data_IF_264834015523
#
_entry.id   IF_264834015523
#
_cell.length_a   1.000
_cell.length_b   1.000
_cell.length_c   1.000
_cell.angle_alpha   90.00
_cell.angle_beta   90.00
_cell.angle_gamma   90.00
#
_symmetry.space_group_name_H-M   'P 1'
#
loop_
_entity.id
_entity.type
_entity.pdbx_description
1 polymer ?
#
# COMPACT_ATOMS: atom_id res chain seq x y z
N UNK A 1 -17.59 27.55 6.22
CA UNK A 1 -17.20 26.25 5.89
C UNK A 1 -18.04 25.55 6.26
N UNK A 2 -18.03 24.60 5.11
CA UNK A 2 -19.24 23.30 5.22
C UNK A 2 -18.14 22.70 5.94
N UNK A 3 -18.47 21.56 7.06
CA UNK A 3 -17.60 20.90 7.73
C UNK A 3 -17.78 19.75 6.65
N UNK A 4 -16.60 19.45 5.96
CA UNK A 4 -16.89 18.45 5.38
C UNK A 4 -16.67 16.61 6.23
N UNK A 5 -17.39 16.33 6.22
CA UNK A 5 -17.25 14.67 6.47
C UNK A 5 -16.19 13.67 6.59
N UNK A 6 -15.48 13.52 7.81
CA UNK A 6 -14.81 12.56 7.92
C UNK A 6 -14.49 11.18 6.60
N UNK A 7 -15.54 10.39 6.51
CA UNK A 7 -15.84 9.88 5.95
C UNK A 7 -17.37 10.02 4.86
N UNK A 8 -17.28 10.00 4.05
CA UNK A 8 -18.05 10.03 3.15
C UNK A 8 -17.96 8.86 1.89
N UNK A 9 -19.25 7.39 1.97
CA UNK A 9 -18.87 6.81 1.37
C UNK A 9 -19.73 7.25 -0.19
N UNK A 10 -20.63 7.85 -0.33
CA UNK A 10 -20.93 9.01 -1.95
C UNK A 10 -20.19 8.29 -2.71
N UNK A 11 -18.78 8.54 -3.13
CA UNK A 11 -17.93 8.35 -4.18
C UNK A 11 -17.79 7.07 -4.53
N UNK A 12 -17.53 5.86 -3.27
CA UNK A 12 -17.43 4.68 -3.27
C UNK A 12 -17.47 4.06 -4.31
N UNK A 13 -18.85 4.07 -4.83
CA UNK A 13 -18.91 2.38 -6.17
C UNK A 13 -18.22 3.26 -7.20
N UNK A 14 -18.45 4.75 -7.33
CA UNK A 14 -17.58 4.73 -8.69
C UNK A 14 -16.05 4.68 -8.48
N UNK A 15 -15.42 4.90 -7.13
CA UNK A 15 -13.72 4.05 -6.75
C UNK A 15 -13.72 2.74 -7.05
N UNK A 16 -14.40 2.21 -6.45
CA UNK A 16 -14.43 0.46 -6.35
C UNK A 16 -14.23 0.13 -8.34
N UNK A 17 -15.75 0.92 -9.40
CA UNK A 17 -15.33 0.29 -10.58
C UNK A 17 -14.25 1.17 -11.12
N UNK A 18 -13.49 2.34 -10.93
CA UNK A 18 -12.79 2.65 -11.12
C UNK A 18 -11.15 1.67 -11.16
N UNK A 19 -11.63 1.57 -10.06
CA UNK A 19 -10.27 0.26 -9.22
C UNK A 19 -10.51 -1.06 -10.08
N UNK A 20 -11.44 -1.56 -10.50
CA UNK A 20 -11.82 -2.72 -11.37
C UNK A 20 -11.24 -2.21 -12.48
N UNK A 21 -11.56 -1.54 -13.26
CA UNK A 21 -11.15 -1.09 -14.64
C UNK A 21 -10.04 -1.10 -14.85
N UNK A 22 -9.14 -0.38 -14.04
CA UNK A 22 -7.67 -0.25 -13.75
C UNK A 22 -7.23 -1.36 -13.63
N UNK A 23 -7.60 -2.31 -12.84
CA UNK A 23 -6.98 -3.75 -12.31
C UNK A 23 -7.31 -4.59 -13.97
N UNK A 24 -8.31 -4.43 -14.31
CA UNK A 24 -8.73 -5.12 -15.78
C UNK A 24 -7.24 -5.13 -16.82
N UNK A 25 -6.56 -4.12 -16.67
CA UNK A 25 -5.01 -4.16 -17.22
C UNK A 25 -4.50 -5.17 -17.05
N UNK A 26 -4.02 -5.27 -15.77
CA UNK A 26 -2.95 -6.26 -15.31
C UNK A 26 -3.34 -7.51 -15.19
N UNK A 27 -4.40 -7.94 -15.18
CA UNK A 27 -5.47 -9.04 -15.16
C UNK A 27 -5.68 -9.50 -16.82
N UNK A 28 -5.65 -8.28 -18.16
CA UNK A 28 -6.04 -9.17 -19.37
C UNK A 28 -3.95 -8.74 -19.90
N UNK A 29 -3.53 -8.44 -19.62
CA UNK A 29 -1.81 -8.21 -19.65
C UNK A 29 -1.47 -10.13 -18.98
N UNK A 30 -2.07 -10.50 -18.16
CA UNK A 30 -1.60 -11.81 -17.21
C UNK A 30 -1.95 -12.61 -18.32
N UNK A 31 -3.41 -12.76 -18.65
CA UNK A 31 -3.79 -13.45 -19.41
C UNK A 31 -3.32 -13.46 -20.90
N UNK A 32 -3.09 -12.29 -21.62
CA UNK A 32 -2.89 -12.68 -23.11
C UNK A 32 -1.55 -12.88 -23.22
N UNK A 33 -0.99 -12.66 -21.94
CA UNK A 33 1.06 -12.75 -22.39
C UNK A 33 0.72 -14.62 -21.74
N UNK A 34 0.17 -14.78 -21.10
CA UNK A 34 0.26 -16.38 -20.48
C UNK A 34 -1.04 -17.44 -21.16
N UNK A 35 -1.32 -17.33 -22.13
CA UNK A 35 -2.38 -17.65 -22.65
C UNK A 35 -2.23 -19.01 -23.02
N UNK A 36 -0.84 -19.88 -23.30
CA UNK A 36 -0.24 -20.65 -23.74
C UNK A 36 -0.29 -21.83 -22.40
N UNK A 37 -0.18 -20.91 -21.02
CA UNK A 37 0.22 -21.41 -19.48
C UNK A 37 -0.55 -22.21 -19.00
N UNK A 38 -0.27 -22.85 -18.40
CA UNK A 38 -1.44 -23.71 -17.56
C UNK A 38 -1.90 -22.80 -16.29
N UNK A 39 -2.80 -23.05 -15.85
CA UNK A 39 -3.67 -22.27 -14.80
C UNK A 39 -2.78 -21.92 -13.50
N UNK A 40 -2.02 -23.46 -13.38
CA UNK A 40 -1.17 -22.43 -12.12
C UNK A 40 -0.12 -21.83 -12.43
N UNK A 41 -0.03 -21.86 -13.59
CA UNK A 41 1.49 -21.28 -14.10
C UNK A 41 0.66 -19.69 -14.21
N UNK A 42 -0.62 -19.29 -14.52
CA UNK A 42 -1.43 -18.23 -14.76
C UNK A 42 -1.65 -17.57 -13.72
N UNK A 43 -1.47 -18.59 -12.37
CA UNK A 43 -2.07 -17.43 -11.10
C UNK A 43 -0.74 -17.37 -10.40
N UNK A 44 0.52 -17.69 -10.52
CA UNK A 44 1.86 -17.73 -10.07
C UNK A 44 2.42 -16.45 -10.80
N UNK A 45 1.91 -16.10 -12.19
CA UNK A 45 2.45 -14.77 -12.40
C UNK A 45 1.67 -13.65 -12.39
N UNK A 46 0.56 -13.53 -11.90
CA UNK A 46 -0.72 -12.87 -11.35
C UNK A 46 0.25 -12.61 -10.20
N UNK A 47 0.58 -13.24 -9.51
CA UNK A 47 0.97 -13.15 -7.76
C UNK A 47 2.32 -12.60 -8.04
N UNK A 48 2.91 -12.62 -9.26
CA UNK A 48 4.52 -11.82 -9.13
C UNK A 48 4.23 -10.77 -9.63
N UNK A 49 2.84 -10.16 -10.57
CA UNK A 49 2.62 -9.23 -10.93
C UNK A 49 1.98 -7.97 -9.73
N UNK A 50 1.47 -8.97 -8.64
CA UNK A 50 0.06 -8.26 -7.50
C UNK A 50 1.70 -7.78 -6.65
N UNK A 51 2.65 -8.98 -6.67
CA UNK A 51 3.91 -8.27 -5.41
C UNK A 51 4.32 -7.22 -6.05
N UNK A 52 5.00 -7.08 -7.27
CA UNK A 52 6.04 -5.95 -8.14
C UNK A 52 4.27 -4.96 -7.80
N UNK A 53 3.65 -4.78 -8.11
CA UNK A 53 2.87 -3.61 -8.29
C UNK A 53 1.99 -3.22 -6.79
N UNK A 54 2.63 -4.73 -5.48
CA UNK A 54 2.88 -3.68 -4.15
C UNK A 54 3.78 -3.13 -3.92
N UNK A 55 4.68 -3.87 -4.35
CA UNK A 55 6.46 -2.85 -4.29
C UNK A 55 5.90 -1.21 -4.68
N UNK A 56 5.47 -1.35 -5.66
CA UNK A 56 5.41 0.03 -6.18
C UNK A 56 4.26 0.79 -5.56
N UNK A 57 3.35 0.28 -4.95
CA UNK A 57 2.33 0.90 -3.91
C UNK A 57 3.29 1.42 -2.61
N UNK A 58 4.10 0.70 -2.08
CA UNK A 58 5.09 1.01 -0.84
C UNK A 58 5.72 2.37 -1.11
N UNK A 59 6.30 1.94 -2.07
CA UNK A 59 7.11 3.02 -2.77
C UNK A 59 6.06 4.48 -2.73
N UNK A 60 5.34 4.91 -3.98
CA UNK A 60 4.47 5.46 -4.26
C UNK A 60 3.60 6.28 -2.61
N UNK A 61 3.22 5.74 -1.52
CA UNK A 61 3.31 5.69 0.17
C UNK A 61 4.46 6.51 0.31
N UNK A 62 5.40 6.00 0.00
CA UNK A 62 6.63 6.49 1.18
C UNK A 62 7.01 8.07 0.38
N UNK A 63 6.62 8.05 -1.34
CA UNK A 63 6.72 9.58 -1.80
C UNK A 63 5.49 10.49 -1.41
N UNK A 64 4.26 10.16 -1.05
CA UNK A 64 3.11 10.41 -0.70
C UNK A 64 3.47 11.40 0.45
N UNK A 65 4.22 10.41 1.50
CA UNK A 65 4.41 10.78 2.81
C UNK A 65 5.81 12.18 2.65
N UNK A 66 6.77 11.78 1.86
CA UNK A 66 7.88 12.74 1.48
C UNK A 66 7.09 14.18 0.81
N UNK A 67 5.88 13.75 -0.47
CA UNK A 67 6.05 14.88 -0.59
C UNK A 67 4.76 16.02 0.00
N UNK A 68 4.75 15.61 1.56
CA UNK A 68 3.54 15.83 2.37
C UNK A 68 1.96 15.91 1.86
N UNK A 69 1.72 14.74 0.84
CA UNK A 69 0.54 15.14 0.53
C UNK A 69 -0.18 14.10 0.95
N UNK A 70 -0.45 13.43 1.91
CA UNK A 70 -0.65 12.85 2.82
C UNK A 70 -2.49 13.32 3.55
N UNK A 71 -2.22 14.29 3.07
CA UNK A 71 -3.94 15.30 3.46
C UNK A 71 -4.08 15.89 2.77
N UNK A 72 -3.96 16.11 1.19
CA UNK A 72 -4.57 16.31 0.02
C UNK A 72 -6.40 16.60 -0.09
N UNK A 73 -6.44 15.32 0.40
CA UNK A 73 -8.17 15.13 0.28
C UNK A 73 -8.31 15.08 2.05
N UNK A 74 -9.20 15.67 2.05
CA UNK A 74 -9.78 15.59 3.86
C UNK A 74 -10.69 14.61 4.29
N UNK A 75 -11.49 14.14 3.51
CA UNK A 75 -11.96 13.07 3.24
C UNK A 75 -11.79 11.44 3.03
N UNK A 76 -12.84 10.81 3.34
CA UNK A 76 -12.20 9.36 2.61
C UNK A 76 -13.10 8.49 2.42
N UNK A 77 -13.76 7.74 1.52
CA UNK A 77 -12.26 7.28 0.69
C UNK A 77 -12.38 8.26 -0.60
N UNK A 78 -12.94 9.08 -0.99
CA UNK A 78 -13.10 10.08 -2.02
C UNK A 78 -12.10 11.32 -1.97
N UNK A 79 -12.40 12.42 -2.54
CA UNK A 79 -11.50 13.58 -2.20
C UNK A 79 -12.90 15.01 -2.03
N UNK A 80 -13.24 15.45 -0.87
CA UNK A 80 -14.53 16.34 -0.86
C UNK A 80 -15.65 15.92 -1.44
N UNK A 81 -15.70 14.49 -1.19
CA UNK A 81 -17.40 13.77 -1.16
C UNK A 81 -17.03 13.59 -3.13
N UNK A 82 -15.95 13.58 -3.88
CA UNK A 82 -16.19 12.98 -5.23
C UNK A 82 -14.80 11.85 -5.65
N UNK A 83 -15.36 10.99 -6.51
CA UNK A 83 -14.35 9.91 -6.87
C UNK A 83 -12.43 10.60 -7.62
N UNK A 84 -12.66 11.75 -7.66
CA UNK A 84 -11.28 12.12 -8.10
C UNK A 84 -11.13 13.55 -8.07
N UNK A 85 -10.25 14.51 -7.92
CA UNK A 85 -9.93 15.75 -7.72
C UNK A 85 -10.36 16.69 -8.60
N UNK A 86 -10.66 15.85 -9.96
CA UNK A 86 -11.32 16.93 -10.74
C UNK A 86 -12.85 17.40 -10.53
N UNK A 87 -13.35 16.46 -9.82
CA UNK A 87 -14.64 16.91 -9.31
C UNK A 87 -14.52 17.80 -8.22
N UNK A 88 -13.62 17.80 -7.36
CA UNK A 88 -12.99 18.38 -6.42
C UNK A 88 -12.97 19.72 -6.47
N UNK A 89 -12.56 20.19 -7.87
CA UNK A 89 -11.46 21.39 -8.45
C UNK A 89 -11.83 22.65 -7.37
N UNK A 90 -13.19 23.31 -7.48
CA UNK A 90 -13.97 24.44 -6.58
C UNK A 90 -13.60 24.04 -5.41
N UNK A 91 -13.35 23.30 -4.42
CA UNK A 91 -13.15 23.20 -2.95
C UNK A 91 -11.94 22.64 -2.99
N UNK A 92 -11.26 22.31 -3.95
CA UNK A 92 -9.82 22.38 -3.64
C UNK A 92 -8.89 23.32 -3.43
N UNK A 93 -9.65 25.10 -4.64
CA UNK A 93 -9.23 26.07 -5.11
C UNK A 93 -9.74 26.91 -4.01
N UNK A 94 -10.76 27.03 -3.20
CA UNK A 94 -11.61 27.64 -2.13
C UNK A 94 -10.63 27.21 -0.85
N UNK A 95 -10.16 26.58 -0.85
CA UNK A 95 -9.09 25.54 0.92
C UNK A 95 -7.84 25.97 0.83
N UNK A 96 -7.65 25.69 -0.83
CA UNK A 96 -6.05 26.53 -1.14
C UNK A 96 -6.03 28.25 -0.88
N UNK A 97 -6.95 28.87 -1.56
CA UNK A 97 -6.97 30.04 -1.61
C UNK A 97 -7.17 30.50 -0.02
N UNK A 98 -8.09 29.71 1.12
CA UNK A 98 -7.86 30.43 2.06
C UNK A 98 -6.68 29.96 2.97
N UNK A 99 -5.81 28.83 2.72
CA UNK A 99 -4.72 28.40 3.25
C UNK A 99 -3.70 28.22 2.08
N UNK A 100 -3.33 29.11 1.63
CA UNK A 100 -2.13 29.01 1.18
C UNK A 100 -0.69 28.17 1.20
N UNK A 101 0.07 28.17 2.81
CA UNK A 101 0.05 27.16 3.15
C UNK A 101 -0.11 25.73 3.38
N UNK A 102 -1.05 25.89 3.44
CA UNK A 102 -2.31 24.82 4.08
C UNK A 102 -1.92 23.01 3.70
N UNK A 103 -2.31 21.85 3.62
CA UNK A 103 -1.87 20.69 3.27
C UNK A 103 -2.81 20.60 2.14
N UNK A 104 -3.34 21.36 1.71
CA UNK A 104 -4.44 21.26 0.19
C UNK A 104 -4.12 22.19 -1.24
N UNK A 105 -3.56 21.33 -1.60
CA UNK A 105 -3.32 21.92 -3.26
C UNK A 105 -3.61 20.72 -4.21
N UNK A 106 -4.09 21.49 -5.39
CA UNK A 106 -4.55 20.22 -6.54
C UNK A 106 -3.39 19.34 -6.68
N UNK A 107 -2.13 19.48 -6.67
CA UNK A 107 -0.83 18.58 -7.20
C UNK A 107 -1.04 17.29 -6.08
N UNK A 108 -0.88 18.08 -4.50
CA UNK A 108 -0.88 17.12 -2.97
C UNK A 108 -2.53 16.24 -3.68
N UNK A 109 -3.55 16.72 -3.60
CA UNK A 109 -4.79 15.89 -3.88
C UNK A 109 -4.58 14.60 -4.58
N UNK A 110 -4.10 14.83 -6.03
CA UNK A 110 -3.49 14.33 -7.04
C UNK A 110 -2.57 12.96 -6.78
N UNK A 111 -1.58 13.58 -5.88
CA UNK A 111 -0.94 12.20 -5.54
C UNK A 111 -1.36 11.53 -4.35
N UNK A 112 -2.07 11.92 -3.29
CA UNK A 112 -2.95 11.19 -2.54
C UNK A 112 -3.81 10.36 -3.20
N UNK A 113 -4.79 10.28 -4.28
CA UNK A 113 -6.00 10.28 -4.96
C UNK A 113 -5.34 8.82 -5.65
N UNK A 114 -4.32 9.35 -6.61
CA UNK A 114 -3.52 8.37 -7.30
C UNK A 114 -3.15 7.07 -6.45
N UNK A 115 -2.28 7.11 -5.16
CA UNK A 115 -1.99 6.12 -3.89
C UNK A 115 -3.24 5.53 -3.69
N UNK A 116 -4.67 6.28 -3.36
CA UNK A 116 -5.67 5.22 -3.50
C UNK A 116 -6.30 4.67 -4.28
N UNK A 117 -6.13 5.15 -5.37
CA UNK A 117 -6.27 4.32 -6.65
C UNK A 117 -5.82 3.25 -6.95
N UNK A 118 -4.68 3.27 -6.71
CA UNK A 118 -3.20 2.12 -6.95
C UNK A 118 -3.50 1.16 -5.99
N UNK A 119 -3.34 1.11 -4.31
CA UNK A 119 -4.11 0.59 -3.55
C UNK A 119 -5.55 -0.40 -3.71
N UNK A 120 -6.33 0.40 -3.93
CA UNK A 120 -7.70 -0.30 -4.88
C UNK A 120 -7.37 -1.25 -5.57
N UNK A 121 -6.37 -0.56 -6.81
CA UNK A 121 -6.24 -1.60 -7.47
C UNK A 121 -5.52 -3.07 -7.20
N UNK A 122 -4.61 -3.25 -6.28
CA UNK A 122 -3.88 -3.99 -5.16
C UNK A 122 -5.16 -4.80 -4.49
N UNK A 123 -5.50 -4.14 -4.38
CA UNK A 123 -7.18 -5.05 -3.09
C UNK A 123 -7.46 -6.03 -4.54
N UNK A 124 -7.90 -5.28 -5.57
CA UNK A 124 -8.87 -6.41 -6.71
C UNK A 124 -7.75 -7.63 -6.94
N UNK A 125 -6.75 -7.19 -7.21
CA UNK A 125 -5.85 -8.48 -7.48
C UNK A 125 -5.78 -9.42 -6.79
N UNK A 126 -5.71 -9.10 -5.39
CA UNK A 126 -5.52 -9.98 -4.20
C UNK A 126 -6.75 -10.63 -3.97
N UNK A 127 -8.23 -9.88 -4.28
CA UNK A 127 -9.30 -10.93 -4.14
C UNK A 127 -9.43 -11.63 -5.50
N UNK A 128 -8.64 -11.01 -6.71
CA UNK A 128 -8.53 -12.03 -7.75
C UNK A 128 -8.13 -13.34 -7.34
N UNK A 129 -6.86 -13.24 -6.44
CA UNK A 129 -6.49 -14.39 -6.53
C UNK A 129 -6.49 -15.50 -5.64
N UNK A 130 -7.21 -14.67 -4.16
CA UNK A 130 -8.02 -15.36 -3.37
C UNK A 130 -9.17 -16.31 -3.69
N UNK A 131 -9.57 -15.55 -5.10
CA UNK A 131 -11.34 -16.31 -5.59
C UNK A 131 -11.01 -17.22 -6.81
N UNK A 132 -9.38 -17.35 -7.28
CA UNK A 132 -8.97 -18.44 -8.51
C UNK A 132 -8.65 -19.55 -7.22
N UNK A 133 -7.84 -18.94 -5.72
CA UNK A 133 -7.50 -20.56 -5.01
C UNK A 133 -8.63 -21.03 -4.16
N UNK A 134 -9.87 -20.34 -3.86
CA UNK A 134 -11.07 -20.88 -3.60
C UNK A 134 -11.94 -21.65 -4.19
N UNK A 135 -12.08 -21.72 -5.64
CA UNK A 135 -12.32 -22.43 -6.68
C UNK A 135 -11.59 -23.46 -7.38
N UNK A 136 -10.00 -23.79 -7.06
CA UNK A 136 -9.04 -24.26 -7.57
C UNK A 136 -9.09 -25.94 -6.02
N UNK A 137 -8.74 -25.24 -5.36
CA UNK A 137 -8.07 -26.50 -4.52
C UNK A 137 -8.25 -25.77 -2.93
N UNK A 138 -8.72 -26.84 -2.11
CA UNK A 138 -8.60 -26.30 -0.39
C UNK A 138 -7.82 -26.08 0.36
N UNK A 139 -6.71 -26.80 -0.43
CA UNK A 139 -5.43 -26.64 0.13
C UNK A 139 -4.51 -25.78 0.36
N UNK A 140 -5.15 -24.97 -0.64
CA UNK A 140 -3.67 -23.50 -0.89
C UNK A 140 -4.79 -22.42 -0.41
N UNK A 141 -5.89 -22.42 0.21
CA UNK A 141 -6.93 -21.10 0.63
C UNK A 141 -6.03 -20.44 1.38
N UNK A 142 -4.73 -20.91 2.17
CA UNK A 142 -4.76 -20.43 3.17
C UNK A 142 -3.93 -18.67 3.31
N UNK A 143 -2.74 -18.40 2.28
CA UNK A 143 -2.32 -17.50 2.08
C UNK A 143 -2.77 -16.57 1.37
N UNK A 144 -3.58 -17.06 0.16
CA UNK A 144 -4.18 -15.89 -0.50
C UNK A 144 -5.74 -15.54 0.35
N UNK A 145 -6.39 -16.01 1.15
CA UNK A 145 -7.24 -15.73 1.94
C UNK A 145 -6.38 -14.74 3.18
N UNK A 146 -5.18 -15.12 3.71
CA UNK A 146 -5.17 -14.61 5.25
C UNK A 146 -4.22 -13.02 4.29
N UNK A 147 -3.87 -12.88 3.11
CA UNK A 147 -3.42 -11.79 2.02
C UNK A 147 -4.76 -11.11 1.77
N UNK A 148 -5.87 -11.60 1.40
CA UNK A 148 -6.81 -10.56 0.95
C UNK A 148 -7.49 -10.00 2.63
N UNK A 149 -7.64 -10.78 4.00
CA UNK A 149 -7.97 -10.22 5.09
C UNK A 149 -7.03 -8.87 4.99
N UNK A 150 -5.54 -9.47 5.22
CA UNK A 150 -4.56 -8.39 5.58
C UNK A 150 -4.67 -7.09 5.04
N UNK A 151 -4.93 -7.69 3.56
CA UNK A 151 -5.21 -5.78 2.71
C UNK A 151 -6.27 -5.13 2.90
N UNK A 152 -7.42 -5.88 3.27
CA UNK A 152 -9.01 -5.01 4.01
C UNK A 152 -8.02 -4.48 5.43
N UNK A 153 -7.35 -5.00 6.00
CA UNK A 153 -6.97 -4.33 7.24
C UNK A 153 -6.38 -3.34 7.29
N UNK A 154 -5.12 -3.48 5.54
CA UNK A 154 -4.63 -2.00 5.45
C UNK A 154 -5.29 -1.40 5.00
N UNK A 155 -6.45 -1.18 4.28
CA UNK A 155 -7.67 -0.22 4.17
C UNK A 155 -8.12 0.48 4.56
N UNK A 156 -7.97 -0.08 6.22
CA UNK A 156 -8.75 0.50 6.97
C UNK A 156 -7.69 1.47 7.86
N UNK A 157 -6.30 1.00 7.49
CA UNK A 157 -5.23 1.68 8.20
C UNK A 157 -5.29 2.90 7.18
N UNK A 158 -5.32 2.69 5.55
CA UNK A 158 -5.23 3.74 5.49
C UNK A 158 -6.58 5.38 5.27
N UNK A 159 -7.34 4.67 5.36
CA UNK A 159 -8.81 5.36 6.17
C UNK A 159 -8.29 6.00 7.85
N UNK A 160 -7.76 5.39 8.33
CA UNK A 160 -7.32 5.95 9.63
C UNK A 160 -6.32 6.92 9.82
N UNK A 161 -5.34 7.10 8.78
CA UNK A 161 -4.13 7.94 8.24
C UNK A 161 -5.02 9.05 7.98
N UNK A 162 -6.00 9.26 7.27
CA UNK A 162 -6.72 10.56 6.62
C UNK A 162 -7.49 10.93 7.77
N UNK A 163 -8.03 10.17 8.35
CA UNK A 163 -9.28 10.21 9.70
C UNK A 163 -8.78 11.14 10.79
N UNK A 164 -7.39 10.36 11.19
CA UNK A 164 -6.57 10.69 12.19
C UNK A 164 -5.57 11.90 12.02
N UNK A 165 -5.71 12.31 11.03
CA UNK A 165 -4.54 13.67 10.76
C UNK A 165 -3.31 13.39 10.14
N UNK A 166 -2.98 11.79 9.95
CA UNK A 166 -1.51 11.09 10.19
C UNK A 166 -1.41 11.38 11.44
N UNK A 167 -1.62 10.69 12.47
CA UNK A 167 -1.44 10.52 13.41
C UNK A 167 -0.12 9.35 13.82
N UNK A 168 1.11 9.90 14.11
CA UNK A 168 2.22 8.93 13.77
C UNK A 168 2.14 7.47 13.81
N UNK A 169 1.45 7.01 15.49
CA UNK A 169 1.39 5.64 15.54
C UNK A 169 0.51 4.56 14.47
N UNK A 170 -0.91 5.49 13.63
CA UNK A 170 -1.91 4.91 12.66
C UNK A 170 -0.69 4.91 11.48
N UNK A 171 0.03 6.03 11.10
CA UNK A 171 1.27 5.89 10.14
C UNK A 171 2.15 4.33 9.83
N UNK A 172 2.88 4.52 10.74
CA UNK A 172 4.14 3.86 11.51
C UNK A 172 3.24 2.36 11.00
N UNK A 173 1.96 2.30 11.57
CA UNK A 173 1.56 0.77 11.30
C UNK A 173 0.80 0.46 10.28
N UNK A 174 0.60 1.30 9.70
CA UNK A 174 0.35 1.21 8.01
C UNK A 174 1.60 0.84 7.12
N UNK A 175 2.85 1.53 7.14
CA UNK A 175 4.14 1.08 6.58
C UNK A 175 4.22 -0.34 6.69
N UNK A 176 4.29 -0.68 8.58
CA UNK A 176 4.78 -2.02 9.12
C UNK A 176 4.22 -3.05 8.23
N UNK A 177 2.34 -2.92 8.12
CA UNK A 177 1.66 -3.37 7.74
C UNK A 177 1.50 -3.75 6.08
N UNK A 178 2.09 -2.47 5.45
CA UNK A 178 2.42 -2.76 4.10
C UNK A 178 3.80 -3.67 3.70
N UNK A 179 4.46 -3.51 4.80
CA UNK A 179 5.55 -4.17 4.55
C UNK A 179 5.18 -5.56 5.24
N UNK A 180 4.79 -5.71 5.70
CA UNK A 180 4.14 -7.14 5.62
C UNK A 180 2.93 -7.89 4.79
N UNK A 181 2.79 -6.93 4.02
CA UNK A 181 1.79 -7.99 3.03
C UNK A 181 2.90 -7.59 1.79
N UNK A 182 3.77 -7.20 1.47
CA UNK A 182 4.99 -7.69 0.62
C UNK A 182 5.61 -8.65 0.96
N UNK A 183 5.51 -9.29 2.26
CA UNK A 183 6.27 -10.59 2.23
C UNK A 183 5.45 -11.46 2.86
N UNK A 184 3.86 -11.37 2.66
CA UNK A 184 2.90 -12.80 2.47
C UNK A 184 3.29 -12.47 0.59
N UNK A 185 2.57 -11.61 0.15
CA UNK A 185 2.53 -11.90 -1.44
C UNK A 185 4.14 -12.90 -1.81
N UNK A 186 5.20 -12.21 -1.51
CA UNK A 186 6.71 -13.10 -1.91
C UNK A 186 6.24 -14.59 -1.49
N UNK A 187 5.81 -14.77 0.19
CA UNK A 187 5.75 -16.00 0.81
C UNK A 187 4.76 -16.75 -0.28
N UNK A 188 3.68 -16.28 -0.40
CA UNK A 188 2.83 -16.98 -1.58
C UNK A 188 3.18 -17.26 -2.67
N UNK A 189 4.12 -16.50 -3.08
CA UNK A 189 5.04 -16.65 -4.60
C UNK A 189 6.00 -18.08 -4.38
N UNK A 190 6.64 -17.95 -3.73
CA UNK A 190 7.62 -18.96 -3.34
C UNK A 190 7.17 -20.33 -3.10
N UNK A 191 5.86 -20.31 -2.80
CA UNK A 191 4.96 -21.75 -2.13
C UNK A 191 4.54 -22.16 -3.10
N UNK A 192 4.07 -21.78 -4.35
CA UNK A 192 3.78 -22.20 -5.72
C UNK A 192 4.62 -23.15 -6.77
N UNK A 193 4.37 -24.17 -6.50
CA UNK A 193 5.33 -25.38 -6.77
C UNK A 193 5.57 -25.37 -8.29
N UNK A 194 5.69 -24.52 -8.91
CA UNK A 194 6.69 -24.59 -10.26
C UNK A 194 7.54 -23.36 -10.23
N UNK A 195 8.19 -23.33 -9.45
CA UNK A 195 9.45 -22.29 -9.08
C UNK A 195 10.86 -23.37 -9.32
N UNK A 196 11.47 -23.21 -10.85
CA UNK A 196 12.67 -23.89 -10.49
C UNK A 196 13.30 -24.08 -9.77
N UNK A 197 13.82 -23.16 -8.69
CA UNK A 197 14.23 -23.11 -7.37
C UNK A 197 13.57 -23.66 -6.59
N UNK A 198 12.76 -23.81 -6.08
CA UNK A 198 11.95 -24.86 -5.09
C UNK A 198 12.29 -26.10 -4.64
N UNK A 199 13.51 -27.07 -5.63
CA UNK A 199 13.50 -28.18 -5.11
C UNK A 199 15.26 -27.88 -5.07
N UNK A 200 15.45 -26.79 -4.44
CA UNK A 200 16.92 -26.42 -4.31
C UNK A 200 16.80 -26.21 -2.71
N UNK A 201 16.89 -27.18 -1.57
CA UNK A 201 17.22 -26.91 -0.25
C UNK A 201 18.59 -26.68 -0.02
N UNK A 202 19.67 -26.21 0.12
CA UNK A 202 20.54 -25.86 1.01
C UNK A 202 20.82 -25.62 2.29
N UNK A 203 20.71 -26.50 3.27
CA UNK A 203 20.92 -26.39 4.53
C UNK A 203 21.65 -24.97 4.93
N UNK A 204 21.20 -24.66 5.72
CA UNK A 204 22.01 -22.92 6.15
C UNK A 204 22.20 -23.28 7.75
N UNK A 205 23.70 -22.91 8.10
CA UNK A 205 24.30 -23.28 9.16
C UNK A 205 23.55 -22.37 10.31
N UNK A 206 23.33 -22.77 11.44
CA UNK A 206 22.53 -22.09 12.40
C UNK A 206 22.63 -21.00 12.70
N UNK A 207 24.37 -20.75 12.76
CA UNK A 207 24.93 -19.35 12.39
C UNK A 207 25.03 -18.10 11.63
N UNK A 208 24.65 -18.86 10.29
CA UNK A 208 23.86 -17.68 9.38
C UNK A 208 23.00 -17.78 9.50
N UNK A 209 21.70 -18.59 9.96
CA UNK A 209 20.27 -18.49 9.86
C UNK A 209 20.42 -17.60 11.15
N UNK A 210 20.66 -17.36 12.40
CA UNK A 210 20.66 -16.60 13.25
C UNK A 210 21.47 -15.08 12.93
N UNK A 211 22.32 -14.92 11.97
CA UNK A 211 22.64 -13.85 11.82
C UNK A 211 21.68 -13.07 10.47
N UNK A 212 21.34 -13.53 9.56
CA UNK A 212 20.19 -13.34 8.72
C UNK A 212 19.10 -13.14 9.35
N UNK A 213 18.25 -13.55 10.35
CA UNK A 213 16.97 -13.57 11.65
C UNK A 213 17.52 -12.00 11.98
N UNK A 214 19.06 -11.64 12.59
CA UNK A 214 19.20 -10.26 13.43
C UNK A 214 19.36 -9.51 12.53
N UNK A 215 20.18 -9.63 11.77
CA UNK A 215 19.76 -8.18 10.07
C UNK A 215 18.35 -8.06 9.86
N UNK A 216 17.55 -8.92 9.75
CA UNK A 216 16.10 -8.98 9.30
C UNK A 216 15.69 -7.98 10.21
N UNK A 217 15.71 -8.06 12.01
CA UNK A 217 14.94 -8.08 12.77
C UNK A 217 15.48 -6.54 13.14
N UNK A 218 16.96 -6.13 13.06
CA UNK A 218 17.64 -4.94 12.85
C UNK A 218 16.63 -4.11 11.93
N UNK A 219 16.49 -4.21 10.77
CA UNK A 219 16.24 -3.71 9.54
C UNK A 219 14.90 -3.45 9.87
N UNK A 220 13.35 -4.40 10.65
CA UNK A 220 12.58 -3.82 10.99
C UNK A 220 12.48 -2.69 11.83
N UNK A 221 13.20 -2.89 13.08
CA UNK A 221 13.50 -1.45 13.83
C UNK A 221 14.19 -0.11 13.17
N UNK A 222 14.89 -0.47 12.20
CA UNK A 222 15.30 0.59 11.23
C UNK A 222 14.30 1.42 10.83
N UNK A 223 13.28 0.69 10.19
CA UNK A 223 12.10 1.28 9.25
C UNK A 223 11.04 1.27 10.09
N UNK A 224 10.73 0.95 11.20
CA UNK A 224 9.73 1.43 12.58
C UNK A 224 10.07 3.09 13.24
N UNK A 225 11.61 2.86 13.59
CA UNK A 225 12.10 4.41 13.77
C UNK A 225 12.26 5.09 12.75
N UNK A 226 12.58 4.83 11.23
CA UNK A 226 12.49 6.24 10.29
C UNK A 226 11.07 6.43 10.36
N UNK A 227 10.39 5.68 10.17
CA UNK A 227 9.06 5.67 10.24
C UNK A 227 8.02 6.71 11.15
N UNK A 228 8.75 6.76 12.38
CA UNK A 228 8.41 7.42 13.50
C UNK A 228 9.00 8.94 13.45
N UNK A 229 9.86 9.18 13.09
CA UNK A 229 10.95 10.56 13.22
C UNK A 229 10.26 10.92 11.94
N UNK A 230 10.09 10.19 10.77
CA UNK A 230 9.45 11.02 9.65
C UNK A 230 7.54 11.43 10.03
N UNK A 231 7.00 10.87 10.73
CA UNK A 231 5.74 10.77 11.57
C UNK A 231 5.82 12.01 12.14
N UNK A 232 6.45 12.07 13.04
CA UNK A 232 6.37 13.31 13.86
C UNK A 232 7.43 14.54 13.59
N UNK A 233 7.78 15.09 11.83
CA UNK A 233 8.01 15.43 11.35
C UNK A 233 9.81 15.87 12.29
N UNK A 234 10.30 15.11 12.65
CA UNK A 234 11.50 15.45 13.91
C UNK A 234 12.91 15.05 12.95
N UNK A 235 12.76 15.09 11.40
CA UNK A 235 14.06 15.17 10.80
C UNK A 235 15.25 16.25 11.16
N UNK A 236 14.39 17.22 11.07
CA UNK A 236 15.12 18.88 11.22
C UNK A 236 15.25 18.92 12.83
N UNK A 237 14.94 18.16 13.91
CA UNK A 237 15.27 18.46 15.32
C UNK A 237 16.65 18.77 15.88
N UNK A 238 17.34 18.39 15.16
CA UNK A 238 19.12 18.64 15.51
C UNK A 238 19.66 19.27 14.41
N UNK A 239 19.90 20.24 14.69
CA UNK A 239 20.94 21.09 13.78
C UNK A 239 22.23 20.51 13.71
N UNK A 240 22.94 19.79 14.77
CA UNK A 240 24.28 19.20 14.48
C UNK A 240 24.21 17.47 14.83
N UNK A 241 25.52 17.12 14.21
CA UNK A 241 25.65 15.63 14.36
C UNK A 241 26.77 15.19 14.86
N UNK A 242 27.39 14.28 15.63
CA UNK A 242 26.22 13.42 16.23
C UNK A 242 25.77 13.65 17.55
N UNK A 243 26.01 15.04 18.64
CA UNK A 243 25.26 15.58 19.43
C UNK A 243 23.96 16.70 18.86
N UNK A 244 22.81 16.59 19.10
CA UNK A 244 22.03 17.66 18.90
C UNK A 244 22.02 18.90 19.77
N UNK A 245 21.76 20.09 19.15
CA UNK A 245 21.97 21.29 19.42
C UNK A 245 23.25 22.05 20.50
N UNK A 246 24.63 20.76 20.28
CA UNK A 246 25.83 20.66 20.57
C UNK A 246 25.90 20.46 21.76
N UNK A 247 24.89 19.77 22.57
CA UNK A 247 24.83 19.35 23.70
C UNK A 247 25.01 17.43 23.92
#
# INVERSE_FOLDING_TARGET
MQEVALFNLGPIFKLLLLAVVVAMGPLAWVWLRHRHQDAPQRVRQLTALTLFLCFDLVLFGSFTRLSDSGLGCPDWPGCYGHASPFGAGEAIEAAQTAMPTGPVTLSKAWIEMIHRYLAMTVGILILTLAVFSWRRDRSVWGWPTLSLVWVCVQGGFGALTVTMKLFPAILSLHLMGGMLLLAMLLMQLLRQRHAPWAEVRVPLPASVRGWLMAAWALLMLQIVLGAWVSANYAVMACDTYPLCQGA
#
